data_IF_076414161601
#
_entry.id   IF_076414161601
#
_cell.length_a   1.000
_cell.length_b   1.000
_cell.length_c   1.000
_cell.angle_alpha   90.00
_cell.angle_beta   90.00
_cell.angle_gamma   90.00
#
_symmetry.space_group_name_H-M   'P 1'
#
loop_
_entity.id
_entity.type
_entity.pdbx_description
1 polymer ?
#
# COMPACT_ATOMS: atom_id res chain seq x y z
N UNK A 1 0.33 4.00 6.22
CA UNK A 1 0.37 4.25 4.73
C UNK A 1 -0.46 3.73 3.87
N UNK A 2 -1.06 4.46 2.60
CA UNK A 2 -2.06 4.00 2.18
C UNK A 2 -2.05 3.95 0.21
N UNK A 3 -2.32 3.24 -0.71
CA UNK A 3 -2.34 3.35 -2.01
C UNK A 3 -3.12 2.38 -2.95
N UNK A 4 -3.91 2.81 -3.76
CA UNK A 4 -5.33 2.34 -4.25
C UNK A 4 -5.26 0.96 -4.71
N UNK A 5 -6.04 0.14 -5.02
CA UNK A 5 -5.99 -0.80 -5.06
C UNK A 5 -5.32 -1.84 -6.13
N UNK A 6 -5.43 -0.52 -7.52
CA UNK A 6 -5.01 -0.95 -8.71
C UNK A 6 -3.62 -0.64 -8.80
N UNK A 7 -3.26 0.67 -8.08
CA UNK A 7 -1.66 1.16 -7.74
C UNK A 7 -0.88 -0.04 -7.45
N UNK A 8 -1.11 -0.74 -6.49
CA UNK A 8 -0.79 -2.17 -5.67
C UNK A 8 -0.32 -3.07 -6.44
N UNK A 9 -1.75 -3.38 -7.42
CA UNK A 9 -1.65 -4.80 -8.50
C UNK A 9 -0.65 -4.30 -9.43
N UNK A 10 -0.97 -3.39 -9.70
CA UNK A 10 0.88 -3.15 -10.45
C UNK A 10 2.05 -3.36 -10.25
N UNK A 11 2.11 -2.68 -8.92
CA UNK A 11 3.69 -2.44 -8.24
C UNK A 11 3.54 -4.39 -8.16
N UNK A 12 2.67 -4.66 -7.39
CA UNK A 12 2.50 -6.29 -6.94
C UNK A 12 3.44 -7.19 -8.42
N UNK A 13 2.60 -7.37 -9.81
CA UNK A 13 2.79 -7.62 -11.24
C UNK A 13 4.35 -7.18 -11.51
N UNK A 14 4.57 -6.21 -11.43
CA UNK A 14 5.89 -5.24 -11.89
C UNK A 14 7.47 -5.94 -10.65
N UNK A 15 6.70 -6.05 -9.68
CA UNK A 15 7.84 -6.77 -8.91
C UNK A 15 8.17 -8.00 -8.94
N UNK A 16 7.00 -8.77 -9.00
CA UNK A 16 7.21 -10.29 -9.59
C UNK A 16 8.26 -11.20 -8.30
N UNK A 17 8.17 -11.11 -7.32
CA UNK A 17 9.24 -11.48 -6.39
C UNK A 17 8.71 -12.94 -5.85
N UNK A 18 7.47 -13.60 -6.00
CA UNK A 18 6.91 -14.64 -5.90
C UNK A 18 6.60 -15.22 -7.25
N UNK A 19 6.65 -16.51 -6.92
CA UNK A 19 6.44 -16.98 -8.24
C UNK A 19 4.51 -17.22 -8.67
N UNK A 20 4.73 -16.67 -9.89
CA UNK A 20 2.87 -16.27 -10.17
C UNK A 20 2.43 -15.16 -10.02
N UNK A 21 3.51 -13.84 -9.25
CA UNK A 21 3.26 -12.80 -9.39
C UNK A 21 2.78 -11.81 -10.24
N UNK A 22 3.86 -11.97 -11.95
CA UNK A 22 3.93 -11.79 -13.02
C UNK A 22 2.58 -12.07 -13.35
N UNK A 23 1.96 -13.17 -13.58
CA UNK A 23 0.76 -13.45 -14.17
C UNK A 23 -0.22 -13.67 -13.46
N UNK A 24 -0.70 -12.85 -12.43
CA UNK A 24 -1.69 -12.76 -11.49
C UNK A 24 -3.05 -11.89 -11.77
N UNK A 25 -3.82 -12.73 -11.91
CA UNK A 25 -5.00 -11.94 -12.29
C UNK A 25 -6.12 -10.86 -10.98
N UNK A 26 -6.67 -9.91 -11.70
CA UNK A 26 -7.04 -8.74 -10.81
C UNK A 26 -8.20 -9.56 -10.03
N UNK A 27 -8.91 -10.56 -10.11
CA UNK A 27 -9.84 -11.23 -9.02
C UNK A 27 -8.86 -12.08 -7.81
N UNK A 28 -7.62 -12.80 -8.18
CA UNK A 28 -7.04 -12.97 -7.98
C UNK A 28 -6.35 -12.29 -6.44
N UNK A 29 -6.15 -11.17 -7.02
CA UNK A 29 -5.41 -10.18 -6.26
C UNK A 29 -6.16 -9.56 -4.83
N UNK A 30 -7.49 -8.96 -5.54
CA UNK A 30 -8.73 -8.85 -4.75
C UNK A 30 -9.08 -9.87 -3.97
N UNK A 31 -8.78 -11.47 -4.21
CA UNK A 31 -9.41 -12.34 -3.28
C UNK A 31 -7.96 -12.38 -2.10
N UNK A 32 -7.34 -12.12 -2.29
CA UNK A 32 -6.02 -12.11 -1.86
C UNK A 32 -6.20 -10.92 -0.73
N UNK A 33 -6.78 -9.74 -1.49
CA UNK A 33 -6.82 -8.28 -0.69
C UNK A 33 -7.62 -8.44 0.70
N UNK A 34 -8.73 -9.49 0.35
CA UNK A 34 -10.19 -9.72 1.48
C UNK A 34 -9.44 -10.87 2.52
N UNK A 35 -8.21 -11.05 2.57
CA UNK A 35 -8.23 -12.34 3.47
C UNK A 35 -7.53 -11.16 5.02
N UNK A 36 -7.68 -12.15 5.84
CA UNK A 36 -7.87 -11.46 6.99
C UNK A 36 -6.71 -10.52 7.73
N UNK A 37 -5.69 -10.49 6.58
CA UNK A 37 -4.88 -9.07 7.55
C UNK A 37 -4.69 -8.03 6.98
N UNK A 38 -5.70 -7.87 5.32
CA UNK A 38 -6.32 -6.52 5.31
C UNK A 38 -7.61 -5.89 5.97
N UNK A 39 -8.07 -6.61 6.90
CA UNK A 39 -9.42 -6.66 7.93
C UNK A 39 -8.53 -5.92 9.16
N UNK A 40 -7.94 -6.04 9.42
CA UNK A 40 -7.30 -6.17 10.60
C UNK A 40 -6.51 -4.95 10.92
N UNK A 41 -5.94 -4.62 9.23
CA UNK A 41 -5.29 -3.24 8.48
C UNK A 41 -6.03 -2.21 8.45
N UNK A 42 -7.46 -2.66 8.15
CA UNK A 42 -8.32 -1.48 7.87
C UNK A 42 -8.75 -0.62 9.42
N UNK A 43 -9.12 -1.45 10.57
CA UNK A 43 -9.15 -0.80 11.80
C UNK A 43 -7.93 -0.27 12.19
N UNK A 44 -6.99 -0.71 12.24
CA UNK A 44 -5.78 0.23 12.67
C UNK A 44 -5.68 1.37 11.86
N UNK A 45 -5.64 1.93 10.38
CA UNK A 45 -5.68 2.24 9.82
C UNK A 45 -6.72 4.05 9.57
N UNK A 46 -8.05 3.35 10.46
CA UNK A 46 -9.37 3.93 11.44
C UNK A 46 -8.45 4.63 12.17
N UNK A 47 -7.45 4.07 13.02
CA UNK A 47 -7.51 4.85 14.30
C UNK A 47 -6.08 5.60 14.12
N UNK A 48 -5.57 5.37 13.13
CA UNK A 48 -4.29 6.71 12.63
C UNK A 48 -4.43 7.98 12.92
N UNK A 49 -3.71 8.66 14.03
CA UNK A 49 -3.45 10.14 13.87
C UNK A 49 -3.08 10.48 12.70
N UNK A 50 -1.99 10.20 12.25
CA UNK A 50 -1.70 10.58 10.26
C UNK A 50 -1.70 9.45 9.25
N UNK A 51 -2.57 10.14 8.15
CA UNK A 51 -2.24 9.54 6.80
C UNK A 51 -1.27 9.37 6.11
N UNK A 52 -0.41 8.71 5.47
CA UNK A 52 0.18 9.01 4.21
C UNK A 52 -0.35 8.18 3.15
N UNK A 53 -0.65 8.67 1.97
CA UNK A 53 -0.79 7.99 0.66
C UNK A 53 0.11 7.95 -0.17
N UNK A 54 0.72 6.91 -0.78
CA UNK A 54 1.78 6.78 -1.51
C UNK A 54 1.27 5.89 -2.97
N UNK A 55 0.00 7.14 -3.36
CA UNK A 55 -0.31 6.49 -5.10
C UNK A 55 0.61 7.57 -5.46
N UNK A 56 1.37 8.06 -5.60
CA UNK A 56 2.16 9.63 -6.11
C UNK A 56 4.31 8.65 -6.01
N UNK A 57 4.80 9.59 -6.74
CA UNK A 57 6.31 9.19 -6.97
C UNK A 57 7.22 9.54 -5.67
N UNK A 58 7.91 8.42 -6.28
CA UNK A 58 8.99 8.33 -4.62
C UNK A 58 9.46 9.34 -3.63
N UNK A 59 9.34 10.85 -4.32
CA UNK A 59 9.81 11.93 -3.78
C UNK A 59 8.80 12.67 -2.89
N UNK A 60 7.68 12.34 -3.56
CA UNK A 60 6.49 12.46 -3.06
C UNK A 60 6.13 11.78 -1.77
N UNK A 61 6.77 10.63 -2.15
CA UNK A 61 6.94 9.78 -0.11
C UNK A 61 7.66 10.15 0.24
N UNK A 62 8.83 10.20 -0.02
CA UNK A 62 10.24 10.45 0.88
C UNK A 62 9.68 12.30 1.56
N UNK A 63 9.11 13.38 0.70
CA UNK A 63 8.52 14.43 1.32
C UNK A 63 7.76 13.91 2.15
N UNK A 64 6.66 13.30 1.86
CA UNK A 64 5.49 13.28 3.48
C UNK A 64 6.08 12.43 4.82
N UNK A 65 6.94 11.89 4.02
CA UNK A 65 7.93 11.08 5.32
C UNK A 65 8.81 12.53 6.66
N UNK A 66 9.66 12.98 5.60
CA UNK A 66 10.01 14.05 6.17
C UNK A 66 9.43 14.72 6.84
N UNK A 67 8.40 15.25 6.34
CA UNK A 67 7.42 16.51 7.39
C UNK A 67 7.19 15.57 8.64
N UNK A 68 6.30 14.34 8.11
CA UNK A 68 5.80 13.48 9.19
C UNK A 68 7.37 13.22 10.58
N UNK A 69 8.17 13.26 10.24
CA UNK A 69 9.18 13.26 10.90
C UNK A 69 9.72 14.19 11.77
N UNK A 70 10.12 15.57 11.09
CA UNK A 70 9.95 17.01 11.66
C UNK A 70 8.93 17.15 12.38
N UNK A 71 7.71 16.75 12.58
CA UNK A 71 6.19 17.12 13.06
C UNK A 71 6.33 16.14 15.10
N UNK A 72 7.25 15.22 14.87
CA UNK A 72 7.73 14.43 16.20
C UNK A 72 9.05 14.32 16.62
N UNK A 73 10.05 15.32 15.90
CA UNK A 73 11.29 15.94 16.27
C UNK A 73 11.43 16.57 17.26
#
# INVERSE_FOLDING_TARGET
>A
ITAPAEVRFERLKNRNEKIGEGNMTWEEFIEISKRETERTIAGVAEQAELHIDNSGSMAELEQKLQDMITKFS
#
